data_IF_280609697126
#
_entry.id   IF_280609697126
#
_cell.length_a   1.000
_cell.length_b   1.000
_cell.length_c   1.000
_cell.angle_alpha   90.00
_cell.angle_beta   90.00
_cell.angle_gamma   90.00
#
_symmetry.space_group_name_H-M   'P 1'
#
loop_
_entity.id
_entity.type
_entity.pdbx_description
1 polymer ?
#
# COMPACT_ATOMS: atom_id res chain seq x y z
N UNK A 1 -58.68 -35.46 -16.36
CA UNK A 1 -59.68 -34.66 -15.38
C UNK A 1 -58.57 -33.78 -15.02
N UNK A 2 -58.99 -32.29 -15.17
CA UNK A 2 -58.32 -31.70 -15.11
C UNK A 2 -58.87 -30.37 -14.39
N UNK A 3 -58.33 -29.49 -13.20
CA UNK A 3 -58.63 -28.16 -12.94
C UNK A 3 -57.17 -27.71 -12.24
N UNK A 4 -57.63 -26.25 -12.52
CA UNK A 4 -56.22 -25.58 -11.92
C UNK A 4 -56.06 -24.32 -10.31
N UNK A 5 -55.18 -23.81 -10.21
CA UNK A 5 -55.14 -22.66 -9.61
C UNK A 5 -53.09 -22.47 -9.65
N UNK A 6 -52.65 -21.28 -10.22
CA UNK A 6 -53.09 -20.42 -10.71
C UNK A 6 -53.31 -19.28 -9.50
N UNK A 7 -51.78 -18.24 -8.92
CA UNK A 7 -51.84 -17.14 -8.47
C UNK A 7 -50.20 -17.07 -8.96
N UNK A 8 -50.36 -15.46 -9.47
CA UNK A 8 -49.07 -14.94 -10.39
C UNK A 8 -49.59 -13.28 -9.32
N UNK A 9 -48.82 -13.24 -8.36
CA UNK A 9 -49.04 -11.72 -7.94
C UNK A 9 -48.33 -11.13 -7.06
N UNK A 10 -47.17 -10.56 -7.06
CA UNK A 10 -47.23 -8.94 -6.49
C UNK A 10 -45.94 -8.44 -7.23
N UNK A 11 -46.21 -7.16 -7.89
CA UNK A 11 -45.05 -6.52 -8.65
C UNK A 11 -44.87 -5.33 -7.55
N UNK A 12 -44.32 -4.98 -7.19
CA UNK A 12 -43.83 -3.71 -6.41
C UNK A 12 -42.72 -3.42 -5.53
N UNK A 13 -41.51 -2.95 -5.31
CA UNK A 13 -41.40 -1.49 -5.68
C UNK A 13 -40.00 -1.51 -6.14
N UNK A 14 -39.75 -0.59 -7.21
CA UNK A 14 -38.63 0.55 -7.35
C UNK A 14 -38.83 1.30 -6.42
N UNK A 15 -37.23 1.80 -6.32
CA UNK A 15 -37.09 3.58 -5.68
C UNK A 15 -37.20 2.95 -4.21
N UNK A 16 -35.19 2.83 -3.78
CA UNK A 16 -35.11 3.95 -2.76
C UNK A 16 -33.30 4.16 -3.15
N UNK A 17 -33.17 5.17 -3.97
CA UNK A 17 -31.86 5.74 -4.01
C UNK A 17 -31.78 7.40 -3.76
N UNK A 18 -30.47 7.36 -2.78
CA UNK A 18 -29.76 8.80 -2.41
C UNK A 18 -30.27 8.31 -0.81
N UNK A 19 -29.18 8.85 -0.20
CA UNK A 19 -28.89 9.60 1.03
C UNK A 19 -28.02 8.64 1.30
N UNK A 20 -26.35 8.98 1.27
CA UNK A 20 -25.83 9.57 3.01
C UNK A 20 -24.07 9.97 2.37
N UNK A 21 -23.92 11.22 2.90
CA UNK A 21 -22.69 11.87 2.55
C UNK A 21 -21.50 11.68 2.93
N UNK A 22 -20.27 11.47 2.35
CA UNK A 22 -19.23 11.83 2.42
C UNK A 22 -18.66 12.79 3.16
N UNK A 23 -18.41 12.65 4.02
CA UNK A 23 -17.80 13.67 4.77
C UNK A 23 -15.90 13.35 4.96
N UNK A 24 -15.90 14.96 4.83
CA UNK A 24 -14.83 14.61 4.04
C UNK A 24 -13.85 15.42 5.59
N UNK A 25 -12.51 14.65 5.74
CA UNK A 25 -11.82 15.59 7.04
C UNK A 25 -10.76 16.11 6.91
N UNK A 26 -10.33 16.85 7.54
CA UNK A 26 -9.44 18.33 7.26
C UNK A 26 -8.38 18.28 6.89
N UNK A 27 -8.31 19.38 6.07
CA UNK A 27 -6.66 19.72 5.49
C UNK A 27 -5.48 20.01 6.67
N UNK A 28 -4.40 19.13 6.38
CA UNK A 28 -3.14 19.95 7.35
C UNK A 28 -1.63 19.93 6.49
N UNK A 29 -1.64 21.03 5.75
CA UNK A 29 -0.35 21.47 5.71
C UNK A 29 0.61 20.97 5.32
N UNK A 30 0.90 20.83 4.19
CA UNK A 30 2.31 20.96 3.72
C UNK A 30 3.44 21.69 3.64
N UNK A 31 4.38 21.78 4.09
CA UNK A 31 5.53 23.22 4.16
C UNK A 31 6.35 23.15 2.91
N UNK A 32 6.31 24.36 2.57
CA UNK A 32 6.93 25.11 1.47
C UNK A 32 8.67 25.07 1.82
N UNK A 33 9.65 24.12 0.89
CA UNK A 33 10.73 25.04 0.93
C UNK A 33 11.60 24.80 -0.91
N UNK A 34 11.81 25.97 -1.03
CA UNK A 34 12.76 25.90 -2.79
C UNK A 34 14.14 26.16 -1.88
N UNK A 35 14.80 25.63 -2.76
CA UNK A 35 16.10 26.39 -3.18
C UNK A 35 16.33 26.70 -4.56
N UNK A 36 16.78 28.08 -4.74
CA UNK A 36 17.19 28.54 -5.93
C UNK A 36 18.85 27.82 -6.54
N UNK A 37 18.90 28.03 -7.57
CA UNK A 37 20.42 27.39 -8.18
C UNK A 37 20.29 28.53 -9.63
N UNK A 38 21.45 29.73 -9.71
CA UNK A 38 21.40 30.36 -10.89
C UNK A 38 22.42 29.95 -11.73
N UNK A 39 22.69 30.25 -13.02
CA UNK A 39 24.28 30.39 -13.85
C UNK A 39 23.96 29.08 -14.96
N UNK A 40 24.03 30.02 -16.37
CA UNK A 40 24.94 29.80 -16.88
C UNK A 40 24.86 30.33 -18.70
N UNK A 41 25.16 31.64 -19.30
CA UNK A 41 25.06 32.15 -20.52
C UNK A 41 26.56 31.39 -21.03
N UNK A 42 26.65 31.63 -22.59
CA UNK A 42 26.93 32.88 -23.29
C UNK A 42 26.87 32.47 -24.98
N UNK A 43 26.52 33.91 -25.01
CA UNK A 43 26.98 34.80 -26.33
C UNK A 43 27.79 34.01 -27.48
N UNK A 44 27.18 34.65 -28.60
CA UNK A 44 27.35 35.53 -29.33
C UNK A 44 28.47 35.16 -30.67
N UNK A 45 28.21 35.81 -31.78
CA UNK A 45 29.35 36.36 -33.08
C UNK A 45 28.32 36.21 -34.31
N UNK A 46 27.99 37.65 -34.67
CA UNK A 46 27.58 38.16 -36.24
C UNK A 46 29.00 37.74 -37.10
N UNK A 47 28.73 37.93 -38.28
CA UNK A 47 29.56 38.84 -39.39
C UNK A 47 28.65 38.92 -40.85
N UNK A 48 28.26 40.16 -41.18
CA UNK A 48 28.30 40.30 -42.68
C UNK A 48 29.21 40.11 -43.45
N UNK A 49 28.96 40.18 -44.63
CA UNK A 49 29.93 40.80 -45.72
C UNK A 49 28.96 40.61 -46.96
N UNK A 50 29.14 41.97 -48.05
CA UNK A 50 28.57 41.89 -48.98
C UNK A 50 29.07 41.39 -50.51
N UNK A 51 28.07 41.36 -51.33
CA UNK A 51 28.98 41.53 -52.64
C UNK A 51 28.10 42.26 -53.37
N UNK A 52 28.29 42.51 -54.66
CA UNK A 52 28.09 43.84 -55.31
C UNK A 52 27.78 43.48 -56.75
N UNK A 53 27.04 44.17 -57.70
CA UNK A 53 26.60 44.54 -59.30
C UNK A 53 25.95 43.18 -59.67
N UNK A 54 25.09 42.97 -60.91
CA UNK A 54 24.91 44.81 -61.82
C UNK A 54 23.59 44.31 -62.36
N UNK A 55 22.86 45.79 -62.97
CA UNK A 55 21.71 45.51 -63.30
C UNK A 55 21.82 44.98 -65.29
N UNK A 56 20.54 44.69 -64.96
CA UNK A 56 19.31 45.03 -66.56
C UNK A 56 17.86 44.59 -66.46
N UNK A 57 17.54 45.52 -67.24
CA UNK A 57 15.96 45.48 -67.66
C UNK A 57 14.43 44.98 -67.48
N UNK A 58 14.04 46.19 -66.59
CA UNK A 58 12.38 46.30 -67.72
C UNK A 58 11.49 45.23 -67.37
N UNK A 59 11.19 44.96 -66.60
CA UNK A 59 9.27 44.80 -66.75
C UNK A 59 8.50 44.97 -65.64
N UNK A 60 7.63 45.49 -65.83
CA UNK A 60 6.75 46.08 -64.55
C UNK A 60 5.49 44.84 -64.08
N UNK A 61 5.80 44.18 -63.09
CA UNK A 61 4.86 43.29 -62.29
C UNK A 61 4.85 43.61 -60.71
N UNK A 62 3.94 43.69 -60.26
CA UNK A 62 3.26 44.24 -58.92
C UNK A 62 3.79 43.61 -58.18
N UNK A 63 4.49 43.72 -57.08
CA UNK A 63 5.11 42.37 -56.25
C UNK A 63 4.26 42.21 -55.06
N UNK A 64 3.38 41.53 -54.86
CA UNK A 64 2.15 41.44 -53.77
C UNK A 64 3.01 41.35 -52.32
N UNK A 65 2.54 41.34 -51.85
CA UNK A 65 3.21 41.45 -50.18
C UNK A 65 2.66 39.91 -49.61
N UNK A 66 3.67 39.27 -48.99
CA UNK A 66 3.11 37.88 -47.84
C UNK A 66 1.75 38.30 -47.35
N UNK A 67 0.79 37.80 -47.32
CA UNK A 67 -0.14 38.15 -46.69
C UNK A 67 -0.34 37.30 -45.18
N UNK A 68 0.02 38.08 -44.14
CA UNK A 68 0.04 37.53 -42.74
C UNK A 68 -0.76 36.68 -42.71
N UNK A 69 -0.60 35.52 -42.17
CA UNK A 69 -1.41 34.41 -41.18
C UNK A 69 -2.01 34.33 -40.86
N UNK A 70 -3.43 35.09 -40.17
CA UNK A 70 -4.25 35.12 -39.67
C UNK A 70 -4.51 33.67 -38.56
N UNK A 71 -3.98 33.79 -36.93
CA UNK A 71 -4.48 32.83 -36.31
C UNK A 71 -5.90 32.95 -35.94
N UNK A 72 -6.56 32.23 -36.16
CA UNK A 72 -7.85 32.41 -35.39
C UNK A 72 -7.96 31.78 -34.21
N UNK A 73 -8.91 32.61 -33.57
CA UNK A 73 -8.75 31.52 -32.13
C UNK A 73 -10.11 30.34 -32.32
N UNK A 74 -9.34 29.74 -31.23
CA UNK A 74 -10.67 28.19 -30.80
C UNK A 74 -12.34 29.22 -30.66
N UNK A 75 -12.98 28.66 -30.90
CA UNK A 75 -14.42 29.09 -30.52
C UNK A 75 -14.21 28.40 -28.92
N UNK A 76 -15.12 29.47 -28.19
CA UNK A 76 -15.75 29.10 -26.41
C UNK A 76 -16.36 27.80 -26.18
N UNK A 77 -17.18 27.44 -27.24
CA UNK A 77 -17.90 26.00 -27.20
C UNK A 77 -16.76 25.39 -27.64
N UNK A 78 -16.09 25.24 -28.54
CA UNK A 78 -15.06 24.28 -28.77
C UNK A 78 -13.94 23.62 -27.96
N UNK A 79 -13.54 24.59 -27.41
CA UNK A 79 -12.51 24.59 -25.89
C UNK A 79 -13.53 24.24 -24.37
N UNK A 80 -14.75 24.56 -23.90
CA UNK A 80 -15.30 24.10 -23.00
C UNK A 80 -15.88 22.74 -23.53
N UNK A 81 -16.19 22.25 -24.89
CA UNK A 81 -16.51 20.69 -25.48
C UNK A 81 -15.31 19.83 -25.20
N UNK A 82 -13.61 20.64 -25.58
CA UNK A 82 -12.74 19.46 -25.21
C UNK A 82 -12.56 19.48 -24.25
N UNK A 83 -12.65 20.07 -23.36
CA UNK A 83 -12.58 20.45 -21.23
C UNK A 83 -12.80 19.35 -20.55
N UNK A 84 -14.08 19.01 -21.20
CA UNK A 84 -15.32 18.56 -21.11
C UNK A 84 -15.38 17.08 -21.17
N UNK A 85 -14.23 16.46 -22.83
CA UNK A 85 -14.21 15.21 -23.19
C UNK A 85 -12.81 14.93 -22.06
N UNK A 86 -11.97 15.43 -21.96
CA UNK A 86 -10.57 15.33 -21.31
C UNK A 86 -10.94 15.10 -20.07
N UNK A 87 -12.12 15.15 -18.91
CA UNK A 87 -12.18 15.53 -17.78
C UNK A 87 -13.24 13.94 -17.91
N UNK A 88 -14.45 13.88 -18.70
CA UNK A 88 -14.89 12.32 -19.11
C UNK A 88 -13.43 11.28 -19.08
N UNK A 89 -12.56 11.60 -19.45
CA UNK A 89 -11.68 10.39 -19.98
C UNK A 89 -10.78 10.31 -18.84
N UNK A 90 -10.51 11.11 -17.78
CA UNK A 90 -9.67 11.32 -16.79
C UNK A 90 -10.85 10.45 -15.94
N UNK A 91 -12.36 10.30 -15.76
CA UNK A 91 -13.07 10.10 -14.60
C UNK A 91 -13.02 8.71 -15.28
N UNK A 92 -13.04 8.06 -16.37
CA UNK A 92 -13.19 6.65 -17.06
C UNK A 92 -11.98 5.89 -16.66
N UNK A 93 -10.65 6.76 -16.80
CA UNK A 93 -9.57 5.90 -16.43
C UNK A 93 -9.51 5.86 -14.89
N UNK A 94 -9.62 6.69 -14.11
CA UNK A 94 -9.83 7.21 -12.77
C UNK A 94 -11.01 5.46 -12.06
N UNK A 95 -11.94 5.37 -12.52
CA UNK A 95 -12.61 4.89 -12.37
C UNK A 95 -12.17 3.44 -12.39
N UNK A 96 -11.41 2.85 -13.78
CA UNK A 96 -11.09 1.63 -13.85
C UNK A 96 -9.82 1.67 -12.93
N UNK A 97 -8.94 2.11 -12.72
CA UNK A 97 -7.83 2.32 -10.94
C UNK A 97 -8.69 1.99 -10.17
N UNK A 98 -9.28 2.61 -10.02
CA UNK A 98 -10.56 2.31 -8.78
C UNK A 98 -11.03 0.69 -8.19
N UNK A 99 -11.71 0.10 -9.85
CA UNK A 99 -12.16 -1.22 -9.86
C UNK A 99 -10.68 -2.08 -9.63
N UNK A 100 -9.97 -1.74 -10.31
CA UNK A 100 -8.38 -3.23 -9.88
C UNK A 100 -7.88 -2.38 -8.86
N UNK A 101 -8.06 -1.80 -8.26
CA UNK A 101 -7.68 -1.62 -6.25
C UNK A 101 -8.07 -2.63 -5.70
N UNK A 102 -9.78 -1.87 -5.81
CA UNK A 102 -11.13 -3.18 -5.05
C UNK A 102 -11.00 -4.18 -5.67
N UNK A 103 -10.63 -4.98 -6.90
CA UNK A 103 -10.20 -5.79 -6.95
C UNK A 103 -9.32 -7.44 -6.59
N UNK A 104 -8.17 -5.93 -6.26
CA UNK A 104 -6.72 -6.32 -5.63
C UNK A 104 -6.66 -6.29 -4.33
N UNK A 105 -7.36 -5.26 -3.92
CA UNK A 105 -7.56 -5.60 -2.27
C UNK A 105 -8.91 -6.72 -1.59
N UNK A 106 -10.01 -7.17 -2.89
CA UNK A 106 -11.08 -8.03 -2.32
C UNK A 106 -9.91 -9.65 -2.08
N UNK A 107 -8.83 -9.38 -3.34
CA UNK A 107 -8.02 -11.00 -3.27
C UNK A 107 -6.96 -10.97 -2.10
N UNK A 108 -6.90 -9.44 -1.79
CA UNK A 108 -5.71 -9.51 -0.39
C UNK A 108 -6.75 -9.83 0.95
N UNK A 109 -7.69 -9.42 1.15
CA UNK A 109 -8.53 -9.45 2.11
C UNK A 109 -9.22 -10.97 2.54
N UNK A 110 -9.66 -11.69 1.06
CA UNK A 110 -9.91 -12.93 0.83
C UNK A 110 -9.18 -13.92 1.06
N UNK A 111 -7.12 -13.30 1.13
CA UNK A 111 -6.13 -14.48 1.31
C UNK A 111 -5.75 -13.67 1.83
N UNK A 112 -5.05 -13.95 3.12
CA UNK A 112 -3.63 -13.79 3.97
C UNK A 112 -2.28 -14.14 3.02
N UNK A 113 -1.40 -12.81 3.00
CA UNK A 113 -0.91 -12.73 2.33
C UNK A 113 0.32 -14.39 2.07
N UNK A 114 0.39 -15.02 1.47
CA UNK A 114 0.57 -16.50 1.67
C UNK A 114 2.12 -16.61 1.69
N UNK A 115 2.83 -15.50 1.34
CA UNK A 115 4.03 -15.13 1.96
C UNK A 115 4.13 -15.14 3.46
N UNK A 116 3.48 -14.24 3.85
CA UNK A 116 3.29 -14.14 5.23
C UNK A 116 2.90 -15.09 6.41
N UNK A 117 1.65 -15.83 6.01
CA UNK A 117 1.57 -17.28 6.52
C UNK A 117 2.65 -18.25 6.45
N UNK A 118 3.18 -18.46 4.83
CA UNK A 118 4.44 -19.14 5.14
C UNK A 118 5.58 -19.20 6.04
N UNK A 119 5.71 -17.56 6.63
CA UNK A 119 7.02 -17.29 7.30
C UNK A 119 6.74 -17.38 8.35
N UNK A 120 5.24 -17.35 9.16
CA UNK A 120 4.45 -17.77 10.19
C UNK A 120 4.70 -18.97 10.72
N UNK A 121 4.54 -19.60 9.64
CA UNK A 121 4.50 -21.20 10.01
C UNK A 121 6.01 -21.89 9.99
N UNK A 122 7.10 -21.20 9.29
CA UNK A 122 8.33 -21.41 9.16
C UNK A 122 9.34 -21.18 10.98
N UNK A 123 8.26 -20.07 11.23
CA UNK A 123 8.53 -19.55 12.80
C UNK A 123 7.88 -20.03 13.39
N UNK A 124 6.66 -20.50 13.47
CA UNK A 124 6.26 -21.66 14.60
C UNK A 124 6.98 -22.91 14.86
N UNK A 125 7.75 -23.12 13.47
CA UNK A 125 8.96 -24.56 13.37
C UNK A 125 9.79 -24.19 14.36
N UNK A 126 10.74 -23.18 14.19
CA UNK A 126 11.56 -22.22 14.14
C UNK A 126 11.44 -22.30 16.12
N UNK A 127 10.37 -21.95 16.64
CA UNK A 127 9.98 -22.02 17.76
C UNK A 127 9.92 -22.97 18.63
N UNK A 128 9.47 -23.86 18.33
CA UNK A 128 8.82 -25.42 18.36
C UNK A 128 10.61 -26.16 18.91
N UNK A 129 11.22 -25.91 17.48
CA UNK A 129 12.92 -26.56 17.62
C UNK A 129 13.67 -25.81 18.90
N UNK A 130 13.67 -24.86 19.48
CA UNK A 130 14.14 -23.98 20.16
C UNK A 130 13.79 -24.33 21.47
N UNK A 131 12.70 -24.47 21.97
CA UNK A 131 12.03 -25.24 23.00
C UNK A 131 12.09 -26.50 23.15
N UNK A 132 12.49 -27.89 22.20
CA UNK A 132 12.44 -29.01 22.54
C UNK A 132 13.58 -28.98 22.91
N UNK A 133 14.87 -28.06 22.02
CA UNK A 133 16.38 -28.04 22.57
C UNK A 133 16.41 -27.22 24.16
N UNK A 134 15.66 -26.70 24.89
CA UNK A 134 15.32 -25.98 26.26
C UNK A 134 14.93 -27.26 27.14
N UNK A 135 14.39 -28.13 26.51
CA UNK A 135 13.94 -29.29 27.44
C UNK A 135 14.61 -30.07 27.38
N UNK A 136 15.72 -30.49 26.17
CA UNK A 136 16.42 -31.33 26.59
C UNK A 136 18.13 -31.16 27.14
N UNK A 137 18.53 -30.04 27.12
CA UNK A 137 19.40 -29.30 27.98
C UNK A 137 18.65 -28.98 29.49
N UNK A 138 17.63 -29.25 30.01
CA UNK A 138 17.01 -29.39 31.15
C UNK A 138 17.18 -30.80 31.64
N UNK A 139 16.91 -31.34 30.85
CA UNK A 139 17.14 -32.78 31.58
C UNK A 139 18.51 -33.18 31.78
N UNK A 140 19.52 -33.24 30.45
CA UNK A 140 20.53 -33.31 30.84
C UNK A 140 21.54 -32.59 32.27
N UNK A 141 20.89 -31.53 32.44
CA UNK A 141 21.24 -30.53 33.52
C UNK A 141 20.63 -31.44 34.72
N UNK A 142 19.08 -31.99 34.89
CA UNK A 142 18.86 -32.25 36.02
C UNK A 142 19.65 -33.95 36.71
N UNK A 143 20.32 -34.20 35.23
CA UNK A 143 21.24 -35.57 35.54
C UNK A 143 22.33 -34.92 36.33
N UNK A 144 22.80 -33.54 35.80
CA UNK A 144 24.71 -33.49 35.73
C UNK A 144 24.98 -32.27 36.90
N UNK A 145 23.84 -30.85 36.80
CA UNK A 145 23.84 -30.14 37.60
C UNK A 145 22.82 -29.24 38.01
N UNK A 146 22.34 -28.42 39.15
CA UNK A 146 21.36 -27.93 39.19
C UNK A 146 21.38 -26.35 38.80
N UNK A 147 22.38 -25.70 37.92
CA UNK A 147 22.54 -24.58 37.25
C UNK A 147 21.58 -24.08 36.12
N UNK A 148 20.89 -22.53 35.94
CA UNK A 148 20.05 -22.77 35.66
C UNK A 148 20.18 -21.53 34.40
N UNK A 149 21.08 -21.25 33.95
CA UNK A 149 21.55 -20.67 32.47
C UNK A 149 20.50 -20.37 31.39
N UNK A 150 19.72 -21.78 31.43
CA UNK A 150 18.50 -22.00 30.26
C UNK A 150 17.38 -20.99 30.83
N UNK A 151 16.82 -19.90 29.24
CA UNK A 151 15.69 -19.34 29.63
C UNK A 151 14.83 -20.03 28.81
N UNK A 152 13.54 -20.66 29.58
CA UNK A 152 12.68 -21.13 28.49
C UNK A 152 11.60 -20.56 28.03
N UNK A 153 11.35 -19.62 28.77
CA UNK A 153 10.16 -18.77 28.67
C UNK A 153 10.76 -17.24 27.90
N UNK A 154 11.96 -17.29 27.29
CA UNK A 154 12.55 -16.54 26.12
C UNK A 154 11.40 -16.66 24.80
N UNK A 155 10.77 -15.38 24.48
CA UNK A 155 10.12 -15.05 23.52
C UNK A 155 10.07 -13.85 23.04
N UNK A 156 10.36 -13.65 21.32
CA UNK A 156 10.29 -12.22 20.90
C UNK A 156 8.62 -11.87 20.97
N UNK A 157 8.70 -10.37 21.25
CA UNK A 157 6.99 -10.10 21.64
C UNK A 157 7.37 -8.55 20.98
N UNK A 158 6.26 -8.90 19.81
CA UNK A 158 5.68 -7.29 19.27
C UNK A 158 4.77 -6.62 20.26
N UNK A 159 5.26 -5.41 20.48
CA UNK A 159 4.19 -4.90 21.54
C UNK A 159 3.26 -3.55 20.52
N UNK A 160 2.21 -3.55 20.43
CA UNK A 160 1.74 -2.19 19.78
C UNK A 160 1.79 -1.10 20.39
N UNK A 161 1.70 0.40 19.68
CA UNK A 161 1.48 1.71 20.56
C UNK A 161 0.08 1.84 21.16
N UNK A 162 -0.76 0.81 20.68
CA UNK A 162 -2.16 1.26 21.54
C UNK A 162 -2.18 0.29 22.98
N UNK A 163 -2.61 0.85 24.14
CA UNK A 163 -2.61 0.20 25.05
C UNK A 163 -3.42 -0.98 25.00
N UNK A 164 -4.42 -0.90 24.77
CA UNK A 164 -5.74 -1.86 24.30
C UNK A 164 -4.91 -3.23 23.75
N UNK A 165 -4.89 -3.30 22.61
CA UNK A 165 -3.76 -3.88 21.71
C UNK A 165 -2.50 -4.81 22.62
N UNK A 166 -1.68 -3.45 22.98
CA UNK A 166 -0.45 -4.55 24.38
C UNK A 166 -1.81 -4.92 25.20
N UNK A 167 -2.60 -4.56 26.03
CA UNK A 167 -2.45 -5.47 26.96
C UNK A 167 -3.36 -6.85 26.53
N UNK A 168 -3.78 -7.01 25.40
CA UNK A 168 -5.03 -8.40 24.69
C UNK A 168 -3.03 -9.08 24.66
N UNK A 169 -2.26 -8.22 24.25
CA UNK A 169 -1.21 -9.44 23.33
C UNK A 169 -0.36 -9.82 24.82
N UNK A 170 -0.17 -9.19 25.78
CA UNK A 170 0.04 -9.35 26.93
C UNK A 170 -0.22 -10.76 27.92
N UNK A 171 -1.90 -10.06 27.73
CA UNK A 171 -2.74 -11.69 28.42
C UNK A 171 -2.25 -12.50 27.30
N UNK A 172 -2.18 -12.84 25.84
CA UNK A 172 -2.41 -13.83 25.55
C UNK A 172 -0.74 -14.36 25.32
N UNK A 173 0.09 -13.20 25.78
CA UNK A 173 1.77 -14.09 26.20
C UNK A 173 1.67 -15.05 27.31
N UNK A 174 0.43 -15.02 28.09
CA UNK A 174 0.69 -15.32 29.53
C UNK A 174 0.41 -16.98 29.99
N UNK A 175 -0.28 -17.53 29.02
CA UNK A 175 -0.40 -19.15 29.10
C UNK A 175 0.86 -20.01 28.09
N UNK A 176 1.14 -19.69 27.15
CA UNK A 176 2.77 -19.78 26.19
C UNK A 176 3.42 -19.89 27.48
N UNK A 177 3.74 -18.67 27.97
CA UNK A 177 4.77 -18.77 29.09
C UNK A 177 4.97 -19.92 30.15
N UNK A 178 3.58 -19.73 30.73
CA UNK A 178 3.12 -20.44 31.76
C UNK A 178 3.68 -21.78 31.37
N UNK A 179 3.23 -22.51 30.10
CA UNK A 179 3.01 -23.80 29.50
C UNK A 179 4.71 -24.20 29.39
N UNK A 180 5.25 -23.18 28.67
CA UNK A 180 6.61 -23.57 28.74
C UNK A 180 7.62 -23.68 30.24
N UNK A 181 7.52 -22.84 30.66
CA UNK A 181 7.77 -22.79 32.39
C UNK A 181 7.77 -24.36 33.02
N UNK A 182 6.05 -24.67 32.67
CA UNK A 182 5.71 -25.40 33.49
C UNK A 182 6.39 -26.84 32.72
N UNK A 183 6.81 -27.37 31.72
CA UNK A 183 7.13 -28.19 30.95
C UNK A 183 9.23 -28.33 31.29
N UNK A 184 9.64 -26.81 31.19
CA UNK A 184 10.70 -26.81 31.83
C UNK A 184 10.94 -27.26 33.05
N UNK A 185 10.10 -27.05 33.98
CA UNK A 185 10.01 -27.73 36.02
C UNK A 185 9.76 -28.81 35.76
N UNK A 186 9.04 -29.61 35.03
CA UNK A 186 8.89 -30.48 34.99
C UNK A 186 10.33 -31.57 34.47
N UNK A 187 10.39 -31.15 33.28
CA UNK A 187 11.73 -32.08 32.98
C UNK A 187 13.14 -31.58 33.77
N UNK A 188 13.01 -30.88 34.46
CA UNK A 188 14.42 -30.54 35.73
C UNK A 188 13.63 -31.54 36.61
N UNK A 189 12.66 -31.44 37.23
CA UNK A 189 12.24 -32.57 38.20
C UNK A 189 12.66 -33.85 38.20
N UNK A 190 12.30 -34.70 36.74
CA UNK A 190 12.52 -35.48 36.48
C UNK A 190 14.09 -36.28 36.89
N UNK A 191 15.01 -35.86 37.30
CA UNK A 191 16.25 -36.27 37.91
C UNK A 191 16.72 -35.79 39.43
N UNK A 192 15.46 -34.72 39.79
CA UNK A 192 15.70 -34.56 41.58
C UNK A 192 14.68 -35.57 42.19
N UNK A 193 15.75 -35.93 43.48
CA UNK A 193 15.17 -36.98 44.43
C UNK A 193 13.85 -36.34 45.09
N UNK A 194 12.92 -36.14 44.84
CA UNK A 194 11.72 -35.33 46.15
C UNK A 194 11.74 -35.09 47.65
N UNK A 195 12.95 -36.09 48.19
CA UNK A 195 13.02 -35.88 49.76
C UNK A 195 14.45 -35.79 49.73
N UNK A 196 15.41 -35.36 48.95
CA UNK A 196 16.61 -34.85 49.09
C UNK A 196 16.82 -33.16 48.99
N UNK A 197 17.41 -32.80 50.21
CA UNK A 197 17.47 -30.94 50.15
C UNK A 197 18.81 -30.84 49.54
N UNK A 198 18.21 -29.58 48.26
CA UNK A 198 19.37 -29.48 47.51
C UNK A 198 19.27 -27.93 47.69
#
# INVERSE_FOLDING_TARGET
METPYSTPESSSALAVLLGNGWSLPDQQVCQSTKPCGDDDFPALHGTDTKSEFDATDLDAQPKEKPKRVYKKRKSTYSMCKKEKMDLETEITDLMAKLDVLQLRTLIQQGGEDPSLRRQLYLNGVLRNTIQEHHLTVARVRAMLTSSTVVRPTEMYIHLASEPAIRHETMNALREPKLYYAGQFITQLSLGLHPTANY
#
